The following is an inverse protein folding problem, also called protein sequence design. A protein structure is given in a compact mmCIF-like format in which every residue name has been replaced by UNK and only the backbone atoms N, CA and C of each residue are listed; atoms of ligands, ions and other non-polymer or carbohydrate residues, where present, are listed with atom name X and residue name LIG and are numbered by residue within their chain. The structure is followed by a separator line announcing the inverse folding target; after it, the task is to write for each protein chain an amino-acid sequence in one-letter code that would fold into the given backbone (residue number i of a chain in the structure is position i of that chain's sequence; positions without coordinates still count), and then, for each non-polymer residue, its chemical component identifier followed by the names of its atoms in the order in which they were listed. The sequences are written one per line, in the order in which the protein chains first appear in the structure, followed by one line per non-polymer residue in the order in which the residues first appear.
data_IF_763300706746
#
_entry.id   IF_763300706746
#
_cell.length_a   1.000
_cell.length_b   1.000
_cell.length_c   1.000
_cell.angle_alpha   90.00
_cell.angle_beta   90.00
_cell.angle_gamma   90.00
#
_symmetry.space_group_name_H-M   'P 1'
#
loop_
_entity.id
_entity.type
_entity.pdbx_description
1 polymer ?
#
# COMPACT_ATOMS: atom_id res chain seq x y z
N UNK A 1 -8.55 33.62 26.38
CA UNK A 1 -7.46 33.20 25.59
C UNK A 1 -7.09 31.78 25.96
N UNK A 2 -7.44 30.57 27.38
CA UNK A 2 -7.25 29.40 27.33
C UNK A 2 -8.15 28.34 26.06
N UNK A 3 -9.41 29.07 26.05
CA UNK A 3 -10.18 28.55 24.64
C UNK A 3 -9.57 28.63 23.36
N UNK A 4 -8.84 29.97 22.92
CA UNK A 4 -8.85 30.13 21.81
C UNK A 4 -7.19 29.42 21.38
N UNK A 5 -6.63 29.07 22.66
CA UNK A 5 -5.18 28.60 22.89
C UNK A 5 -5.45 26.70 22.35
N UNK A 6 -6.93 26.67 22.82
CA UNK A 6 -7.11 25.33 22.85
C UNK A 6 -7.59 24.88 20.99
N UNK A 7 -8.37 25.73 21.00
CA UNK A 7 -8.73 25.74 19.09
C UNK A 7 -7.65 26.00 18.27
N UNK A 8 -6.75 26.90 18.40
CA UNK A 8 -5.21 27.14 17.96
C UNK A 8 -4.60 25.37 17.85
N UNK A 9 -4.87 25.13 19.07
CA UNK A 9 -3.82 23.61 19.38
C UNK A 9 -4.18 22.25 18.39
N UNK A 10 -6.00 22.34 18.75
CA UNK A 10 -6.51 21.35 18.01
C UNK A 10 -7.15 22.15 16.37
N UNK A 11 -6.77 23.21 15.82
CA UNK A 11 -6.46 23.46 14.55
C UNK A 11 -5.20 22.87 14.25
N UNK A 12 -4.08 23.19 14.88
CA UNK A 12 -2.96 22.81 14.40
C UNK A 12 -2.55 21.40 14.41
N UNK A 13 -3.40 20.91 15.19
CA UNK A 13 -3.25 19.05 15.02
C UNK A 13 -3.82 18.49 13.97
N UNK A 14 -5.10 19.13 13.69
CA UNK A 14 -5.64 18.63 12.56
C UNK A 14 -4.99 18.99 11.56
N UNK A 15 -4.76 19.94 10.83
CA UNK A 15 -3.74 20.43 9.74
C UNK A 15 -2.47 19.59 9.45
N UNK A 16 -1.65 19.12 10.62
CA UNK A 16 -0.42 18.44 10.61
C UNK A 16 -0.99 16.33 10.14
N UNK A 17 -1.92 16.54 10.79
CA UNK A 17 -2.63 15.23 10.81
C UNK A 17 -3.41 14.56 9.26
N UNK A 18 -3.33 16.15 8.41
CA UNK A 18 -3.97 15.83 7.25
C UNK A 18 -4.25 14.75 6.65
N UNK A 19 -5.03 13.97 6.04
CA UNK A 19 -5.03 12.32 4.98
C UNK A 19 -3.77 12.86 4.20
N UNK A 20 -3.99 13.63 3.34
CA UNK A 20 -2.75 13.87 2.29
C UNK A 20 -1.42 14.14 2.82
N UNK A 21 -1.31 14.97 4.12
CA UNK A 21 0.37 14.63 4.81
C UNK A 21 0.93 13.49 5.09
N UNK A 22 -0.07 12.55 5.98
CA UNK A 22 0.16 10.94 5.51
C UNK A 22 0.88 10.44 4.53
N UNK A 23 -0.44 10.42 4.10
CA UNK A 23 0.06 10.17 2.05
C UNK A 23 1.55 10.70 1.90
N UNK A 24 1.48 11.93 1.71
CA UNK A 24 3.10 12.56 1.16
C UNK A 24 4.28 12.09 2.17
N UNK A 25 4.25 12.09 3.47
CA UNK A 25 5.16 11.38 4.55
C UNK A 25 4.95 9.81 4.54
N UNK A 26 4.17 9.24 3.66
CA UNK A 26 4.13 7.40 3.16
C UNK A 26 5.40 7.38 2.25
N UNK A 27 4.95 8.27 1.10
CA UNK A 27 5.44 8.25 -0.55
C UNK A 27 6.85 8.47 -0.32
N UNK A 28 7.31 9.89 0.06
CA UNK A 28 8.75 10.32 1.06
C UNK A 28 9.21 9.10 1.37
N UNK A 29 9.03 8.22 2.85
CA UNK A 29 9.61 6.93 3.26
C UNK A 29 9.78 6.05 2.33
N UNK A 30 8.47 5.85 1.35
CA UNK A 30 9.13 4.84 -0.02
C UNK A 30 10.37 5.49 -0.78
N UNK A 31 11.04 6.45 -0.95
CA UNK A 31 11.42 7.13 -1.68
C UNK A 31 12.61 6.57 -1.29
N UNK A 32 12.43 7.40 -0.04
CA UNK A 32 13.87 7.33 1.03
C UNK A 32 14.18 5.94 1.17
N UNK A 33 13.64 4.81 1.29
CA UNK A 33 13.59 3.37 1.71
C UNK A 33 13.75 3.95 3.21
N UNK A 34 13.13 4.82 3.73
CA UNK A 34 12.88 4.53 5.32
C UNK A 34 11.47 3.59 5.77
N UNK A 35 12.28 2.74 5.94
CA UNK A 35 10.95 1.16 5.84
C UNK A 35 10.60 1.61 7.56
N UNK A 36 11.14 1.94 8.28
CA UNK A 36 10.88 2.57 10.00
C UNK A 36 9.30 3.46 9.37
N UNK A 37 9.74 4.90 9.25
CA UNK A 37 8.24 5.24 9.11
C UNK A 37 7.48 4.40 8.29
N UNK A 38 7.45 3.87 7.16
CA UNK A 38 6.55 3.01 6.29
C UNK A 38 6.14 2.53 7.46
N UNK A 39 6.72 1.32 8.55
CA UNK A 39 5.74 0.66 9.44
C UNK A 39 5.18 1.23 10.51
N UNK A 40 5.43 2.59 10.93
CA UNK A 40 5.27 3.50 11.85
C UNK A 40 3.88 4.18 11.23
N UNK A 41 3.64 4.28 10.04
CA UNK A 41 2.46 4.99 9.38
C UNK A 41 1.32 3.56 9.18
N UNK A 42 1.90 2.25 9.37
CA UNK A 42 1.06 1.16 9.28
C UNK A 42 -0.32 1.28 10.04
N UNK A 43 -1.41 0.66 9.40
CA UNK A 43 -2.47 0.50 10.55
C UNK A 43 -2.24 -0.26 11.45
N UNK A 44 -2.67 -0.20 12.73
CA UNK A 44 -1.95 -0.56 13.69
C UNK A 44 -2.62 -1.78 13.42
N UNK A 45 -3.44 -2.41 13.06
CA UNK A 45 -3.74 -4.06 12.75
C UNK A 45 -2.98 -4.97 11.75
N UNK A 46 -2.61 -4.11 10.74
CA UNK A 46 -1.52 -4.82 10.04
C UNK A 46 -0.08 -5.36 10.68
N UNK A 47 0.39 -4.04 11.54
CA UNK A 47 1.79 -4.56 12.35
C UNK A 47 1.34 -6.09 13.14
N UNK A 48 0.01 -5.96 14.13
CA UNK A 48 -0.20 -6.54 14.75
C UNK A 48 -0.76 -8.06 14.43
N UNK A 49 -1.27 -8.00 13.54
CA UNK A 49 -2.01 -9.34 13.12
C UNK A 49 -1.74 -9.59 11.18
N UNK A 50 -0.92 -8.74 10.45
CA UNK A 50 -0.98 -8.66 8.72
C UNK A 50 0.36 -9.11 8.46
N UNK A 51 1.11 -9.52 9.76
CA UNK A 51 3.00 -9.66 9.47
C UNK A 51 3.76 -8.00 8.80
N UNK A 52 2.90 -6.99 8.81
CA UNK A 52 3.84 -5.52 8.32
C UNK A 52 4.92 -5.36 9.38
N UNK A 53 6.25 -5.56 9.17
CA UNK A 53 7.22 -5.38 10.34
C UNK A 53 8.45 -4.94 9.38
N UNK A 54 9.31 -4.05 9.64
CA UNK A 54 10.50 -3.46 9.10
C UNK A 54 11.56 -4.71 7.90
N UNK A 55 11.29 -5.97 8.26
CA UNK A 55 11.67 -7.34 7.66
C UNK A 55 11.04 -7.51 6.25
N UNK A 56 9.49 -7.46 6.76
CA UNK A 56 8.71 -7.52 5.34
C UNK A 56 8.97 -6.36 4.57
N UNK A 57 8.23 -5.20 5.01
CA UNK A 57 8.80 -4.02 4.28
C UNK A 57 10.10 -4.32 3.26
N UNK A 58 11.07 -4.49 3.91
CA UNK A 58 12.47 -4.49 3.43
C UNK A 58 12.79 -5.59 2.48
N UNK A 59 12.36 -6.57 2.30
CA UNK A 59 12.42 -7.69 1.78
C UNK A 59 11.50 -7.26 0.39
N UNK A 60 9.93 -6.31 0.38
CA UNK A 60 9.21 -6.94 -0.61
C UNK A 60 10.12 -5.45 -1.50
N UNK A 61 10.31 -3.98 -0.83
CA UNK A 61 10.63 -3.18 -1.32
C UNK A 61 12.06 -3.63 -2.20
N UNK A 62 13.25 -4.18 -1.36
CA UNK A 62 14.30 -4.68 -2.15
C UNK A 62 13.89 -5.78 -3.39
N UNK A 63 13.28 -6.39 -3.20
CA UNK A 63 12.66 -7.54 -4.50
C UNK A 63 11.75 -7.14 -5.88
N UNK A 64 11.14 -5.87 -4.91
CA UNK A 64 9.91 -5.16 -6.23
C UNK A 64 10.84 -3.96 -6.70
N UNK A 65 11.55 -3.25 -6.20
CA UNK A 65 11.98 -1.93 -6.76
C UNK A 65 13.50 -1.62 -6.70
N UNK A 66 14.25 -2.83 -6.18
CA UNK A 66 15.73 -2.75 -5.88
C UNK A 66 16.17 -2.18 -7.25
N UNK A 67 15.92 -2.68 -8.70
CA UNK A 67 16.69 -2.51 -9.41
C UNK A 67 16.41 -1.20 -10.44
N UNK A 68 15.46 -0.45 -9.89
CA UNK A 68 15.45 0.96 -10.42
C UNK A 68 16.05 1.79 -9.42
N UNK A 69 16.34 2.12 -8.09
CA UNK A 69 17.30 2.11 -7.90
C UNK A 69 17.63 3.37 -8.02
N UNK A 70 18.09 4.76 -7.79
CA UNK A 70 17.13 5.47 -6.76
C UNK A 70 15.79 5.72 -7.82
N UNK A 71 14.64 5.50 -7.21
CA UNK A 71 13.25 5.89 -7.52
C UNK A 71 12.66 6.87 -6.70
N UNK A 72 11.26 7.35 -7.11
CA UNK A 72 10.75 8.39 -7.11
C UNK A 72 9.16 8.20 -7.55
N UNK A 73 8.34 9.15 -6.81
CA UNK A 73 6.77 9.51 -7.20
C UNK A 73 7.00 10.03 -8.32
N UNK A 74 6.55 10.20 -9.86
CA UNK A 74 6.68 10.79 -10.80
C UNK A 74 5.66 11.51 -11.02
N UNK A 75 4.63 11.42 -10.72
CA UNK A 75 2.79 11.52 -10.32
C UNK A 75 1.79 10.73 -9.43
N UNK A 76 0.95 11.72 -8.56
CA UNK A 76 0.60 11.52 -7.33
C UNK A 76 -0.57 12.05 -8.22
N UNK A 77 -2.35 11.44 -7.74
CA UNK A 77 -2.99 12.19 -7.74
C UNK A 77 -4.31 11.01 -6.79
N UNK A 78 -5.10 12.62 -6.57
CA UNK A 78 -6.20 11.49 -5.69
C UNK A 78 -7.21 10.97 -6.42
N UNK A 79 -8.00 9.85 -6.04
CA UNK A 79 -8.61 8.59 -6.46
C UNK A 79 -10.21 9.45 -5.93
N UNK A 80 -10.91 9.92 -6.99
CA UNK A 80 -12.45 10.48 -6.62
C UNK A 80 -13.26 9.33 -5.90
N UNK A 81 -14.15 10.05 -4.89
CA UNK A 81 -14.89 9.32 -3.69
C UNK A 81 -16.05 8.37 -4.51
N UNK A 82 -15.95 8.77 -5.81
CA UNK A 82 -16.87 8.27 -6.96
C UNK A 82 -16.57 6.85 -7.44
N UNK A 83 -15.34 6.51 -7.12
CA UNK A 83 -14.94 5.72 -7.75
C UNK A 83 -14.94 4.28 -6.46
N UNK A 84 -14.91 4.92 -5.31
CA UNK A 84 -15.29 3.93 -4.21
C UNK A 84 -16.50 4.46 -2.87
N UNK A 85 -17.53 4.65 -3.59
CA UNK A 85 -18.37 5.38 -2.34
C UNK A 85 -18.60 5.00 -1.12
N UNK A 86 -17.92 3.91 -0.53
CA UNK A 86 -17.69 3.64 1.00
C UNK A 86 -16.72 4.23 1.40
N UNK A 87 -16.06 4.50 0.54
CA UNK A 87 -14.37 5.47 1.85
C UNK A 87 -15.09 7.06 1.77
N UNK A 88 -15.53 7.67 1.25
CA UNK A 88 -16.01 8.95 1.37
C UNK A 88 -17.51 8.62 3.22
N UNK A 89 -17.53 7.74 3.45
CA UNK A 89 -18.45 7.11 4.42
C UNK A 89 -17.89 6.66 5.77
N UNK A 90 -16.48 6.36 5.22
CA UNK A 90 -15.55 5.93 6.72
C UNK A 90 -14.60 6.99 7.07
N UNK A 91 -14.95 8.03 5.97
CA UNK A 91 -13.41 9.29 5.83
C UNK A 91 -12.49 8.60 5.56
N UNK A 92 -12.09 7.83 4.61
CA UNK A 92 -11.58 7.09 4.19
C UNK A 92 -10.38 8.16 2.94
N UNK A 93 -9.28 8.08 2.67
CA UNK A 93 -8.86 9.05 1.63
C UNK A 93 -7.54 8.53 0.52
N UNK A 94 -8.03 8.15 -0.95
CA UNK A 94 -6.87 7.45 -1.61
C UNK A 94 -6.20 8.11 -2.36
N UNK A 95 -5.06 8.08 -2.93
CA UNK A 95 -3.95 8.53 -3.63
C UNK A 95 -3.37 7.22 -5.17
N UNK A 96 -3.71 7.44 -6.14
CA UNK A 96 -2.39 6.49 -7.03
C UNK A 96 -1.12 7.26 -6.77
N UNK A 97 -0.04 6.85 -6.89
CA UNK A 97 1.15 7.01 -7.00
C UNK A 97 1.62 6.40 -8.55
N UNK A 98 2.64 7.05 -9.20
CA UNK A 98 3.09 6.19 -10.41
C UNK A 98 4.51 6.23 -10.08
N UNK A 99 5.51 5.49 -9.87
CA UNK A 99 6.52 5.50 -9.56
C UNK A 99 7.66 5.41 -11.14
N UNK A 100 8.42 6.14 -10.67
CA UNK A 100 9.92 6.13 -12.23
C UNK A 100 11.15 6.39 -11.61
N UNK A 101 11.60 6.41 -12.36
CA UNK A 101 13.19 6.80 -11.94
C UNK A 101 13.77 8.11 -11.75
N UNK A 102 14.62 7.98 -10.80
CA UNK A 102 14.60 9.58 -9.41
C UNK A 102 15.61 10.61 -10.43
N UNK A 103 16.08 9.93 -11.57
CA UNK A 103 17.12 10.67 -12.40
C UNK A 103 16.46 10.94 -13.84
N UNK A 104 15.94 10.18 -14.67
CA UNK A 104 15.11 10.42 -15.26
C UNK A 104 13.73 11.04 -15.18
N UNK A 105 12.92 10.93 -14.48
CA UNK A 105 11.30 10.96 -14.31
C UNK A 105 11.12 10.08 -15.31
N UNK A 106 11.38 9.18 -16.14
CA UNK A 106 10.33 8.34 -16.65
C UNK A 106 9.82 7.52 -15.55
N UNK A 107 8.37 7.00 -16.16
CA UNK A 107 7.48 6.16 -15.17
C UNK A 107 8.60 4.53 -15.58
N UNK A 108 8.46 4.13 -14.55
CA UNK A 108 9.16 2.77 -14.18
C UNK A 108 8.09 1.85 -15.53
N UNK A 109 8.69 0.71 -16.45
CA UNK A 109 7.32 0.10 -17.43
C UNK A 109 7.46 -1.28 -16.97
N UNK A 110 5.86 -1.57 -17.15
CA UNK A 110 5.27 -2.63 -15.94
C UNK A 110 5.30 -3.67 -17.31
N UNK A 111 4.97 -4.96 -16.64
CA UNK A 111 4.71 -6.12 -17.78
C UNK A 111 3.50 -7.09 -17.07
N UNK A 112 2.72 -6.92 -17.22
CA UNK A 112 1.38 -7.84 -16.90
C UNK A 112 0.16 -7.00 -17.08
N UNK A 113 -0.82 -7.81 -18.39
CA UNK A 113 -1.93 -7.73 -18.09
C UNK A 113 -3.00 -7.28 -17.84
N UNK A 114 -2.86 -6.10 -16.79
CA UNK A 114 -4.63 -5.71 -15.63
C UNK A 114 -3.76 -4.43 -15.42
N UNK A 115 -4.80 -3.70 -16.58
CA UNK A 115 -5.61 -2.24 -16.77
C UNK A 115 -4.32 -1.34 -16.85
N UNK A 116 -4.21 -0.78 -18.24
CA UNK A 116 -4.24 0.95 -17.90
C UNK A 116 -5.68 1.35 -17.34
N UNK A 117 -5.15 2.10 -16.12
CA UNK A 117 -7.13 3.06 -15.44
C UNK A 117 -7.11 4.17 -15.85
N UNK A 118 -7.54 4.17 -17.28
CA UNK A 118 -8.54 5.52 -17.32
C UNK A 118 -8.95 6.35 -16.64
N UNK A 119 -9.37 5.83 -15.60
CA UNK A 119 -10.48 6.47 -14.94
C UNK A 119 -8.90 7.40 -13.89
N UNK A 120 -7.85 7.29 -13.69
CA UNK A 120 -6.37 7.72 -13.60
C UNK A 120 -5.69 8.69 -14.30
N UNK A 121 -5.93 8.67 -15.75
CA UNK A 121 -5.70 9.21 -16.79
C UNK A 121 -4.17 8.41 -17.30
N UNK A 122 -4.26 7.10 -16.68
CA UNK A 122 -3.45 6.45 -16.87
C UNK A 122 -3.06 5.49 -18.35
N UNK A 123 -2.71 5.71 -19.17
CA UNK A 123 -2.83 5.43 -20.64
C UNK A 123 -1.77 4.08 -21.83
N UNK A 124 -0.23 4.15 -20.53
CA UNK A 124 0.32 3.48 -21.00
C UNK A 124 0.91 2.26 -19.87
N UNK A 125 1.43 1.32 -19.68
CA UNK A 125 1.66 0.81 -19.03
C UNK A 125 3.27 0.90 -18.36
N UNK A 126 2.50 1.02 -16.41
CA UNK A 126 3.66 1.94 -16.03
C UNK A 126 3.28 1.57 -14.64
N UNK A 127 4.52 1.56 -13.84
CA UNK A 127 4.28 0.56 -12.34
C UNK A 127 3.64 2.02 -11.44
N UNK A 128 2.28 1.69 -11.27
CA UNK A 128 1.33 2.45 -9.96
C UNK A 128 0.85 1.53 -8.88
N UNK A 129 0.79 2.28 -7.81
CA UNK A 129 0.20 1.73 -6.58
C UNK A 129 -0.62 2.43 -6.09
N UNK A 130 -2.18 2.34 -5.46
CA UNK A 130 -2.93 3.17 -4.05
C UNK A 130 -2.05 2.87 -3.39
N UNK A 131 -2.39 4.65 -2.10
CA UNK A 131 -1.93 4.73 -1.03
C UNK A 131 -3.51 5.23 -0.43
N UNK A 132 -4.11 4.35 0.55
CA UNK A 132 -5.06 4.23 1.27
C UNK A 132 -4.80 4.60 2.65
N UNK A 133 -5.17 5.66 2.72
CA UNK A 133 -5.19 6.63 4.31
C UNK A 133 -6.68 6.64 4.76
N UNK A 134 -6.48 5.62 6.11
CA UNK A 134 -8.24 5.53 6.73
C UNK A 134 -7.84 6.34 8.52
N UNK A 135 -8.54 6.75 9.14
CA UNK A 135 -9.06 7.16 10.11
C UNK A 135 -8.51 6.06 11.38
N UNK A 136 -7.70 5.93 12.20
CA UNK A 136 -7.69 4.85 13.19
C UNK A 136 -7.88 5.65 14.59
N UNK A 137 -7.66 5.04 16.14
CA UNK A 137 -7.36 5.68 16.99
C UNK A 137 -5.62 6.11 17.14
N UNK A 138 -5.38 6.37 16.67
CA UNK A 138 -3.60 6.82 16.53
C UNK A 138 -3.89 7.78 15.85
N UNK A 139 -4.97 8.36 15.03
CA UNK A 139 -4.98 9.60 13.72
C UNK A 139 -4.96 8.85 12.75
N UNK A 140 -4.86 9.05 11.32
CA UNK A 140 -4.73 8.88 9.81
C UNK A 140 -3.32 7.72 9.93
N UNK A 141 -3.53 6.41 9.32
CA UNK A 141 -2.75 5.59 9.05
C UNK A 141 -2.98 5.16 7.88
N UNK A 142 -1.94 4.80 6.72
CA UNK A 142 -1.83 4.18 5.81
C UNK A 142 -2.05 2.64 5.93
N UNK A 143 -2.68 2.08 5.05
CA UNK A 143 -2.98 0.35 4.72
C UNK A 143 -1.98 0.21 3.75
N UNK A 144 -1.06 -0.12 4.20
CA UNK A 144 0.17 -0.64 4.00
C UNK A 144 0.10 -2.36 3.63
N UNK A 145 -0.16 -3.38 3.20
CA UNK A 145 -0.32 -4.24 2.97
C UNK A 145 -1.10 -4.14 1.59
N UNK A 146 -2.20 -3.00 1.62
CA UNK A 146 -3.00 -2.82 0.31
C UNK A 146 -1.50 -1.96 -0.99
N UNK A 147 -0.91 -1.42 -0.37
CA UNK A 147 -0.01 -0.91 -1.37
C UNK A 147 1.42 -1.93 -1.67
N UNK A 148 1.89 -2.52 -0.75
CA UNK A 148 2.57 -4.02 -0.77
C UNK A 148 2.45 -5.21 -2.04
N UNK A 149 1.12 -5.30 -1.85
CA UNK A 149 0.05 -6.57 -2.44
C UNK A 149 -0.02 -5.63 -3.94
N UNK A 150 -0.25 -4.14 -4.40
CA UNK A 150 -0.75 -3.57 -5.79
C UNK A 150 0.92 -3.46 -6.31
N UNK A 151 2.07 -3.35 -5.13
CA UNK A 151 3.54 -3.21 -5.62
C UNK A 151 4.48 -4.34 -6.46
N UNK A 152 3.34 -5.44 -5.52
CA UNK A 152 3.87 -6.84 -5.52
C UNK A 152 3.95 -7.26 -7.10
N UNK A 153 2.14 -7.20 -6.79
CA UNK A 153 1.62 -7.65 -7.99
C UNK A 153 1.82 -7.38 -8.86
N UNK A 154 2.25 -5.77 -9.34
CA UNK A 154 2.29 -4.77 -10.51
C UNK A 154 3.75 -5.38 -10.36
N UNK A 155 5.07 -6.25 -9.98
CA UNK A 155 6.23 -6.32 -10.55
C UNK A 155 6.57 -7.60 -10.67
N UNK A 156 5.67 -8.89 -10.17
CA UNK A 156 5.59 -10.48 -10.07
C UNK A 156 4.19 -11.04 -10.64
N UNK A 157 3.45 -10.50 -10.76
CA UNK A 157 2.11 -10.65 -11.60
C UNK A 157 1.48 -11.95 -10.67
N UNK A 158 1.14 -13.07 -11.37
CA UNK A 158 0.49 -13.71 -10.46
C UNK A 158 1.55 -14.47 -9.45
N UNK A 159 2.54 -14.57 -9.44
CA UNK A 159 3.84 -14.99 -8.35
C UNK A 159 3.82 -13.93 -6.78
N UNK A 160 3.08 -12.93 -7.27
CA UNK A 160 2.89 -11.78 -5.96
C UNK A 160 2.85 -12.51 -4.31
N UNK A 161 1.61 -13.17 -4.21
CA UNK A 161 1.67 -13.89 -2.87
C UNK A 161 2.90 -14.90 -2.39
N UNK A 162 3.43 -15.13 -3.52
CA UNK A 162 4.90 -16.31 -2.66
C UNK A 162 5.50 -15.12 -2.18
N UNK A 163 5.48 -14.29 -2.75
CA UNK A 163 6.61 -12.92 -2.47
C UNK A 163 6.55 -12.15 -0.98
N UNK A 164 4.95 -12.08 -0.87
CA UNK A 164 4.48 -11.96 0.60
C UNK A 164 4.36 -12.79 1.43
N UNK A 165 4.43 -13.58 1.28
CA UNK A 165 4.18 -14.81 1.98
C UNK A 165 5.66 -15.45 2.87
N UNK A 166 6.50 -15.32 1.58
CA UNK A 166 7.93 -15.28 1.75
C UNK A 166 8.28 -14.40 2.83
N UNK A 167 8.02 -12.78 2.53
CA UNK A 167 8.17 -11.99 3.26
C UNK A 167 7.70 -12.16 4.94
N UNK A 168 6.85 -12.89 5.11
CA UNK A 168 5.98 -12.76 6.55
C UNK A 168 4.46 -11.89 6.41
N UNK A 169 4.29 -11.44 5.28
CA UNK A 169 2.51 -10.58 5.15
C UNK A 169 1.61 -11.85 5.28
N UNK A 170 0.68 -11.78 5.91
CA UNK A 170 -0.11 -12.82 6.24
C UNK A 170 -1.63 -12.82 5.91
N UNK A 171 -1.77 -11.23 5.89
CA UNK A 171 -3.25 -10.83 5.04
C UNK A 171 -3.34 -9.35 4.73
N UNK A 172 -4.48 -8.76 4.77
CA UNK A 172 -4.56 -7.72 4.74
C UNK A 172 -5.56 -6.87 5.88
N UNK A 173 -5.84 -5.77 5.73
CA UNK A 173 -6.71 -5.02 6.25
C UNK A 173 -7.36 -4.10 5.07
N UNK A 174 -8.89 -4.18 4.82
CA UNK A 174 -9.91 -3.48 3.62
C UNK A 174 -10.61 -2.57 4.24
N UNK A 175 -11.23 -1.62 3.48
CA UNK A 175 -12.33 -1.08 4.06
C UNK A 175 -13.84 -2.11 4.55
N UNK A 176 -14.00 -3.18 4.48
CA UNK A 176 -14.91 -4.28 4.99
C UNK A 176 -14.43 -4.90 5.98
N UNK A 177 -12.67 -4.48 6.68
CA UNK A 177 -12.06 -5.25 7.96
C UNK A 177 -13.25 -4.91 9.04
N UNK A 178 -13.16 -5.36 10.13
CA UNK A 178 -13.98 -4.47 11.04
C UNK A 178 -12.44 -4.43 11.66
N UNK A 179 -12.96 -3.74 12.30
CA UNK A 179 -11.90 -2.86 14.01
C UNK A 179 -10.86 -4.42 14.82
N UNK A 180 -9.75 -4.75 14.61
CA UNK A 180 -9.23 -5.57 15.16
C UNK A 180 -9.51 -7.23 14.62
N UNK A 181 -10.26 -6.95 13.27
CA UNK A 181 -9.75 -8.38 12.55
C UNK A 181 -8.93 -7.93 11.47
N UNK A 182 -8.49 -8.99 10.53
CA UNK A 182 -7.53 -9.00 9.14
C UNK A 182 -8.13 -10.08 8.17
N UNK A 183 -8.00 -10.05 7.13
CA UNK A 183 -8.49 -10.91 6.16
C UNK A 183 -7.03 -12.05 5.57
N UNK A 184 -6.87 -13.11 6.23
CA UNK A 184 -5.95 -13.72 5.83
C UNK A 184 -5.46 -14.31 3.95
N UNK A 185 -4.16 -13.84 4.30
CA UNK A 185 -4.39 -14.76 2.32
C UNK A 185 -4.44 -16.33 2.46
N UNK A 186 -5.37 -16.49 1.30
CA UNK A 186 -5.77 -18.15 1.48
C UNK A 186 -4.44 -18.64 0.44
N UNK A 187 -3.51 -19.20 1.13
CA UNK A 187 -2.66 -20.05 0.07
C UNK A 187 -3.44 -20.53 -1.18
N UNK A 188 -3.25 -20.32 -2.23
CA UNK A 188 -3.34 -21.36 -3.30
C UNK A 188 -2.93 -22.78 -3.00
N UNK A 189 -3.90 -23.74 -2.38
CA UNK A 189 -3.69 -25.29 -2.22
C UNK A 189 -3.25 -25.69 -3.83
N UNK A 190 -1.82 -25.72 -3.72
CA UNK A 190 -1.22 -26.45 -4.67
C UNK A 190 -1.98 -28.21 -4.54
N UNK A 191 -2.89 -28.02 -5.36
CA UNK A 191 -3.61 -29.71 -6.09
C UNK A 191 -2.03 -29.99 -6.54
N UNK A 192 -1.67 -30.72 -4.98
CA UNK A 192 -0.12 -31.98 -5.57
C UNK A 192 -1.53 -33.15 -5.89
N UNK A 193 -1.33 -33.41 -6.96
CA UNK A 193 -1.45 -34.49 -7.59
C UNK A 193 -0.72 -35.60 -6.96
N UNK A 194 -1.31 -35.77 -5.49
CA UNK A 194 -0.95 -37.47 -5.35
C UNK A 194 -1.39 -38.32 -6.21
N UNK A 195 -1.13 -38.91 -7.33
CA UNK A 195 -0.89 -39.67 -8.29
C UNK A 195 0.26 -40.51 -8.40
N UNK A 196 0.39 -40.57 -7.18
CA UNK A 196 1.35 -42.15 -6.98
C UNK A 196 0.71 -43.22 -7.54
N UNK A 197 1.15 -44.23 -8.74
CA UNK A 197 0.67 -45.65 -8.48
C UNK A 197 -0.31 -46.16 -8.17
N UNK A 198 -0.90 -47.18 -9.22
CA UNK A 198 -1.12 -48.39 -9.23
C UNK A 198 -1.77 -49.06 -10.48
N UNK A 199 -0.88 -50.02 -10.99
CA UNK A 199 -1.61 -50.99 -12.32
C UNK A 199 -2.15 -51.71 -11.76
N UNK A 200 -3.23 -52.28 -12.36
CA UNK A 200 -3.12 -53.75 -12.83
C UNK A 200 -2.45 -53.62 -14.25
#
# INVERSE_FOLDING_TARGET
MAIIVLIAGIYYFWVITAPWRIMRKFVYAVEKEDITTIVALAVPEERKYCGVTEQSVKTILSVTLGKWRPFKAVRIGKVSWEVVPLYKELGWHRWFVVWGEAVTGKPIPFHSTGRGYPPYGIHTPQLFTEVTVCPTDEGYRVVVTEFLIQLSYGVHGSKYLALLHHAGIKGQVTALTKPGEFEPFVYPKTKMRRGGNDQP
#
